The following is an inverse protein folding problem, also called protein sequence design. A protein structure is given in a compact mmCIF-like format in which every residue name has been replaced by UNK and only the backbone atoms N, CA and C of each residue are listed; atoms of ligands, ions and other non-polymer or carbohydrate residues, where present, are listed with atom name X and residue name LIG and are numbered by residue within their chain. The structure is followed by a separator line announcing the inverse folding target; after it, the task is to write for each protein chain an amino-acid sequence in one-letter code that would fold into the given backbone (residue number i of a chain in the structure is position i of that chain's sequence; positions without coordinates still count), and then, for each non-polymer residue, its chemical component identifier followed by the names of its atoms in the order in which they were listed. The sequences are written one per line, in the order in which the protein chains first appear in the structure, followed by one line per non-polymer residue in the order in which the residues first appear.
data_IF_806330888535
#
_entry.id   IF_806330888535
#
_cell.length_a   1.000
_cell.length_b   1.000
_cell.length_c   1.000
_cell.angle_alpha   90.00
_cell.angle_beta   90.00
_cell.angle_gamma   90.00
#
_symmetry.space_group_name_H-M   'P 1'
#
loop_
_entity.id
_entity.type
_entity.pdbx_description
1 polymer ?
#
# COMPACT_ATOMS: atom_id res chain seq x y z
N UNK A 1 12.03 15.14 1.99
CA UNK A 1 11.17 15.22 3.05
C UNK A 1 9.58 15.23 2.71
N UNK A 2 9.25 14.14 2.67
CA UNK A 2 7.69 13.91 2.37
C UNK A 2 6.52 13.86 4.00
N UNK A 3 6.23 14.90 3.95
CA UNK A 3 5.15 15.32 5.32
C UNK A 3 4.11 14.31 4.85
N UNK A 4 4.06 12.89 5.83
CA UNK A 4 2.34 12.85 5.58
C UNK A 4 1.46 13.00 6.51
N UNK A 5 0.97 14.47 5.96
CA UNK A 5 -0.43 15.03 6.46
C UNK A 5 -1.09 14.27 6.56
N UNK A 6 -1.45 13.45 7.35
CA UNK A 6 -2.84 12.69 7.47
C UNK A 6 -3.80 14.31 7.78
N UNK A 7 -4.95 14.49 6.93
CA UNK A 7 -5.20 15.65 6.44
C UNK A 7 -6.00 15.68 7.88
N UNK A 8 -6.20 16.53 8.69
CA UNK A 8 -6.65 16.89 9.71
C UNK A 8 -8.30 17.29 9.74
N UNK A 9 -9.59 16.96 10.41
CA UNK A 9 -10.81 17.19 9.84
C UNK A 9 -10.96 18.67 9.73
N UNK A 10 -10.29 19.58 10.31
CA UNK A 10 -10.40 21.41 9.78
C UNK A 10 -9.82 21.17 8.46
N UNK A 11 -8.46 21.10 8.32
CA UNK A 11 -8.06 21.34 6.57
C UNK A 11 -9.03 20.33 5.40
N UNK A 12 -9.61 19.16 5.51
CA UNK A 12 -10.61 18.82 4.84
C UNK A 12 -12.20 20.09 4.75
N UNK A 13 -12.59 20.20 5.75
CA UNK A 13 -13.31 21.42 5.55
C UNK A 13 -13.13 22.57 4.85
N UNK A 14 -11.94 23.18 5.29
CA UNK A 14 -11.34 24.07 3.96
C UNK A 14 -11.25 23.99 2.67
N UNK A 15 -10.97 22.72 1.99
CA UNK A 15 -10.69 22.16 0.71
C UNK A 15 -11.95 21.89 0.27
N UNK A 16 -13.33 21.45 1.01
CA UNK A 16 -14.61 22.01 0.50
C UNK A 16 -15.07 23.22 0.42
N UNK A 17 -15.03 24.10 1.74
CA UNK A 17 -15.22 25.20 1.10
C UNK A 17 -14.93 26.07 -0.04
N UNK A 18 -13.57 25.91 -0.36
CA UNK A 18 -12.75 26.24 -1.26
C UNK A 18 -13.22 25.57 -2.42
N UNK A 19 -13.26 24.42 -2.74
CA UNK A 19 -13.89 23.86 -3.69
C UNK A 19 -15.15 24.38 -3.99
N UNK A 20 -16.14 24.43 -2.93
CA UNK A 20 -17.50 25.21 -3.43
C UNK A 20 -17.73 26.23 -3.86
N UNK A 21 -16.69 27.09 -3.31
CA UNK A 21 -16.59 28.56 -3.97
C UNK A 21 -16.46 28.57 -5.04
N UNK A 22 -15.08 27.80 -5.49
CA UNK A 22 -14.89 27.98 -7.09
C UNK A 22 -16.01 27.45 -8.06
N UNK A 23 -17.05 26.69 -7.51
CA UNK A 23 -18.04 26.02 -8.26
C UNK A 23 -18.98 26.98 -8.04
N UNK A 24 -18.74 27.74 -7.32
CA UNK A 24 -20.14 28.90 -7.28
C UNK A 24 -19.31 30.37 -7.90
N UNK A 25 -18.19 30.57 -8.22
CA UNK A 25 -17.48 31.33 -8.91
C UNK A 25 -17.72 31.21 -10.67
N UNK A 26 -17.67 30.01 -10.71
CA UNK A 26 -17.81 29.72 -12.01
C UNK A 26 -19.05 29.60 -12.68
N UNK A 27 -19.93 29.70 -12.14
CA UNK A 27 -21.19 30.31 -12.79
C UNK A 27 -21.66 31.90 -12.24
N UNK A 28 -20.53 32.53 -12.34
CA UNK A 28 -20.51 33.97 -11.31
C UNK A 28 -21.18 34.34 -10.65
N UNK A 29 -21.49 33.39 -9.26
CA UNK A 29 -22.47 33.55 -8.59
C UNK A 29 -23.93 33.39 -8.72
N UNK A 30 -24.15 33.50 -9.98
CA UNK A 30 -25.63 33.55 -10.37
C UNK A 30 -26.21 32.50 -10.54
N UNK A 31 -27.31 32.37 -9.55
CA UNK A 31 -28.23 31.05 -10.18
C UNK A 31 -27.48 29.81 -9.75
N UNK A 32 -27.80 29.37 -8.77
CA UNK A 32 -27.04 28.06 -8.17
C UNK A 32 -27.61 27.71 -6.70
N UNK A 33 -27.58 26.26 -6.57
CA UNK A 33 -27.76 25.86 -5.48
C UNK A 33 -26.38 25.43 -4.45
N UNK A 34 -26.24 26.26 -3.26
CA UNK A 34 -24.99 26.46 -2.61
C UNK A 34 -24.90 25.22 -2.00
N UNK A 35 -26.17 24.51 -1.23
CA UNK A 35 -25.97 23.54 -0.52
C UNK A 35 -25.44 22.21 -1.63
N UNK A 36 -26.21 22.43 -2.59
CA UNK A 36 -25.16 21.25 -3.45
C UNK A 36 -23.97 21.57 -3.86
N UNK A 37 -23.56 22.19 -4.30
CA UNK A 37 -22.32 22.53 -4.40
C UNK A 37 -21.08 22.41 -3.58
N UNK A 38 -21.88 22.19 -2.17
CA UNK A 38 -21.10 22.02 -1.19
C UNK A 38 -21.23 20.41 -0.89
N UNK A 39 -22.21 19.81 -1.39
CA UNK A 39 -22.42 18.42 -1.21
C UNK A 39 -21.83 17.66 -2.55
N UNK A 40 -21.34 18.21 -3.49
CA UNK A 40 -20.32 17.88 -5.06
C UNK A 40 -18.70 18.75 -4.40
N UNK A 41 -18.68 19.30 -3.80
CA UNK A 41 -17.28 19.19 -3.35
C UNK A 41 -16.69 18.49 -2.37
N UNK A 42 -17.54 18.29 -1.50
CA UNK A 42 -17.46 17.18 -0.18
C UNK A 42 -17.13 15.75 -0.95
N UNK A 43 -17.83 15.64 -2.21
CA UNK A 43 -17.87 13.96 -2.24
C UNK A 43 -16.06 14.23 -3.30
N UNK A 44 -16.24 15.14 -4.02
CA UNK A 44 -14.92 15.10 -4.62
C UNK A 44 -13.22 15.59 -3.82
N UNK A 45 -13.67 16.30 -2.83
CA UNK A 45 -12.73 15.92 -1.89
C UNK A 45 -12.20 14.72 -1.20
N UNK A 46 -13.55 14.12 -0.60
CA UNK A 46 -13.55 12.65 0.11
C UNK A 46 -12.77 11.66 -0.95
N UNK A 47 -13.21 12.18 -2.20
CA UNK A 47 -12.66 10.74 -3.22
C UNK A 47 -10.87 11.25 -3.74
N UNK A 48 -10.57 12.44 -3.34
CA UNK A 48 -9.37 13.08 -3.91
C UNK A 48 -8.50 12.56 -2.33
N UNK A 49 -8.90 12.52 -1.09
CA UNK A 49 -7.94 12.46 0.22
C UNK A 49 -8.05 10.56 0.43
N UNK A 50 -9.31 9.87 -0.01
CA UNK A 50 -9.19 8.60 -0.33
C UNK A 50 -8.02 7.97 -1.56
N UNK A 51 -7.94 8.50 -2.81
CA UNK A 51 -7.05 8.41 -3.27
C UNK A 51 -5.53 8.64 -2.80
N UNK A 52 -5.45 10.14 -2.20
CA UNK A 52 -3.83 10.13 -1.38
C UNK A 52 -3.46 9.18 -0.67
N UNK A 53 -4.73 9.01 0.14
CA UNK A 53 -4.34 7.57 1.66
C UNK A 53 -3.88 6.72 1.16
N UNK A 54 -4.95 5.94 0.02
CA UNK A 54 -3.99 5.02 -0.56
C UNK A 54 -2.74 4.64 -1.47
N UNK A 55 -2.71 5.85 -1.96
CA UNK A 55 -1.25 5.52 -2.56
C UNK A 55 -0.04 6.14 -1.49
N UNK A 56 -0.56 6.48 -0.52
CA UNK A 56 0.82 6.31 0.60
C UNK A 56 0.29 5.20 1.52
N UNK A 57 -0.18 4.52 1.54
CA UNK A 57 -0.64 2.86 2.12
C UNK A 57 0.70 1.66 1.14
N UNK A 58 -0.08 2.32 -0.07
CA UNK A 58 1.18 1.36 -0.76
C UNK A 58 2.55 1.26 -0.82
N UNK A 59 2.53 3.07 -0.64
CA UNK A 59 3.88 3.10 -0.91
C UNK A 59 4.69 2.45 0.18
N UNK A 60 4.25 2.63 1.50
CA UNK A 60 4.58 1.99 3.25
C UNK A 60 4.80 0.88 2.99
N UNK A 61 3.90 -0.03 1.75
CA UNK A 61 3.80 -1.11 1.77
C UNK A 61 5.43 -1.62 1.07
N UNK A 62 5.34 -0.91 -0.47
CA UNK A 62 7.03 -0.73 -0.68
C UNK A 62 7.88 -0.90 0.00
N UNK A 63 8.31 0.36 0.76
CA UNK A 63 9.38 1.00 1.69
C UNK A 63 9.17 -0.95 2.46
N UNK A 64 8.25 -1.34 2.89
CA UNK A 64 8.51 -2.34 3.79
C UNK A 64 8.76 -3.66 3.30
N UNK A 65 8.69 -4.03 1.95
CA UNK A 65 8.93 -5.09 0.80
C UNK A 65 10.29 -4.74 0.63
N UNK A 66 10.96 -3.81 0.68
CA UNK A 66 12.75 -3.51 0.55
C UNK A 66 13.04 -3.46 1.75
N UNK A 67 12.81 -2.75 2.81
CA UNK A 67 13.13 -3.05 4.31
C UNK A 67 13.44 -4.66 4.20
N UNK A 68 12.23 -5.63 4.22
CA UNK A 68 12.16 -7.44 3.87
C UNK A 68 13.16 -7.61 3.24
N UNK A 69 13.43 -7.19 1.55
CA UNK A 69 14.53 -7.50 1.24
C UNK A 69 15.60 -7.67 1.56
N UNK A 70 16.23 -6.51 1.87
CA UNK A 70 17.65 -5.65 2.76
C UNK A 70 17.61 -7.24 4.24
N UNK A 71 16.24 -7.09 4.82
CA UNK A 71 16.96 -8.21 6.10
C UNK A 71 16.62 -9.78 5.47
N UNK A 72 16.11 -10.08 4.69
CA UNK A 72 16.12 -11.53 3.59
C UNK A 72 17.70 -11.54 2.93
N UNK A 73 18.08 -10.90 2.62
CA UNK A 73 19.80 -10.98 2.17
C UNK A 73 20.78 -11.01 2.97
N UNK A 74 20.36 -10.49 4.42
CA UNK A 74 21.48 -10.45 5.64
C UNK A 74 20.90 -11.72 6.45
N UNK A 75 20.01 -12.65 6.50
CA UNK A 75 19.70 -13.89 7.33
C UNK A 75 20.41 -14.72 5.70
N UNK A 76 20.58 -14.71 4.77
CA UNK A 76 20.64 -15.10 3.64
C UNK A 76 22.63 -15.52 3.72
N UNK A 77 23.01 -14.57 4.56
CA UNK A 77 24.47 -14.18 4.33
C UNK A 77 24.77 -15.04 5.90
N UNK A 78 23.66 -15.37 6.69
CA UNK A 78 23.97 -16.18 7.97
C UNK A 78 23.94 -17.61 7.46
N UNK A 79 22.59 -17.80 6.84
CA UNK A 79 22.51 -19.00 6.24
C UNK A 79 23.56 -19.76 5.80
N UNK A 80 24.61 -18.59 4.79
CA UNK A 80 25.45 -19.69 3.98
C UNK A 80 26.99 -19.92 4.68
N UNK A 81 27.38 -19.34 6.43
CA UNK A 81 28.02 -19.38 7.24
C UNK A 81 27.91 -20.93 7.40
N UNK A 82 26.51 -21.53 7.66
CA UNK A 82 26.19 -23.02 8.55
C UNK A 82 26.55 -24.01 7.26
N UNK A 83 26.73 -25.28 8.10
CA UNK A 83 27.10 -26.64 7.60
C UNK A 83 25.66 -26.51 6.23
N UNK A 84 26.89 -27.47 5.29
CA UNK A 84 25.88 -27.87 3.74
C UNK A 84 24.37 -28.74 4.48
N UNK A 85 24.46 -29.29 5.32
CA UNK A 85 23.34 -30.23 5.65
C UNK A 85 22.07 -29.64 6.59
N UNK A 86 22.28 -28.05 6.85
CA UNK A 86 21.85 -27.49 7.68
C UNK A 86 21.02 -26.48 6.63
N UNK A 87 21.88 -26.13 5.48
CA UNK A 87 21.29 -24.34 5.18
C UNK A 87 20.74 -25.30 3.37
N UNK A 88 20.48 -25.85 2.89
CA UNK A 88 19.88 -26.59 1.97
C UNK A 88 18.59 -26.62 1.94
N UNK A 89 17.57 -26.71 3.04
CA UNK A 89 16.45 -26.27 3.21
C UNK A 89 16.21 -24.91 3.67
N UNK A 90 16.70 -23.97 4.01
CA UNK A 90 16.85 -22.82 4.82
C UNK A 90 16.92 -22.09 3.39
N UNK A 91 17.82 -22.34 2.40
CA UNK A 91 17.77 -21.57 1.09
C UNK A 91 16.76 -21.92 0.24
N UNK A 92 16.33 -22.81 -0.02
CA UNK A 92 14.68 -23.12 -0.38
C UNK A 92 13.94 -22.56 0.02
N UNK A 93 13.35 -21.61 1.39
CA UNK A 93 12.17 -21.14 1.81
C UNK A 93 12.86 -19.58 1.60
N UNK A 94 14.21 -19.29 1.92
CA UNK A 94 14.73 -17.69 1.50
C UNK A 94 14.56 -17.69 0.20
N UNK A 95 15.15 -18.49 -1.09
CA UNK A 95 14.29 -18.34 -2.61
C UNK A 95 12.79 -18.22 -2.66
N UNK A 96 12.01 -18.98 -2.12
CA UNK A 96 10.87 -18.92 -2.19
C UNK A 96 9.84 -17.72 -1.61
N UNK A 97 10.35 -17.24 0.01
CA UNK A 97 10.46 -15.54 -0.24
C UNK A 97 10.62 -14.49 -1.05
N UNK A 98 11.84 -14.87 -1.75
CA UNK A 98 12.31 -13.58 -2.27
C UNK A 98 11.57 -13.85 -3.54
N UNK A 99 11.35 -15.34 -3.98
CA UNK A 99 10.14 -15.08 -5.58
C UNK A 99 8.58 -14.36 -4.73
N UNK A 100 8.08 -14.54 -3.98
CA UNK A 100 6.91 -14.16 -3.66
C UNK A 100 6.82 -12.83 -3.40
N UNK A 101 8.01 -12.29 -2.51
CA UNK A 101 8.04 -10.81 -2.53
C UNK A 101 8.06 -10.15 -4.04
N UNK A 102 8.69 -10.74 -4.74
CA UNK A 102 9.47 -10.23 -6.44
C UNK A 102 7.64 -10.51 -7.31
N UNK A 103 6.82 -11.22 -6.72
CA UNK A 103 5.36 -11.35 -7.22
C UNK A 103 4.44 -10.31 -6.61
N UNK A 104 4.64 -10.15 -5.67
CA UNK A 104 3.94 -8.91 -4.48
C UNK A 104 3.97 -7.06 -5.44
N UNK A 105 5.47 -7.57 -5.52
CA UNK A 105 5.55 -5.88 -6.19
C UNK A 105 4.89 -5.39 -7.22
N UNK A 106 4.42 -6.02 -8.35
CA UNK A 106 3.72 -5.48 -9.38
C UNK A 106 2.47 -5.50 -8.92
N UNK A 107 1.72 -6.31 -8.58
CA UNK A 107 0.70 -6.01 -7.75
C UNK A 107 0.33 -4.95 -7.12
N UNK A 108 0.91 -4.65 -6.00
CA UNK A 108 0.88 -3.23 -5.28
C UNK A 108 0.82 -2.34 -6.28
N UNK A 109 1.60 -1.93 -7.36
CA UNK A 109 2.16 -1.20 -8.66
C UNK A 109 0.54 -1.04 -9.00
N UNK A 110 0.05 -2.04 -9.49
CA UNK A 110 -1.51 -2.15 -9.78
C UNK A 110 -2.27 -1.85 -9.33
N UNK A 111 -2.26 -2.29 -7.63
CA UNK A 111 -3.48 -1.34 -7.04
C UNK A 111 -2.92 0.17 -6.81
N UNK A 112 -2.24 0.62 -6.89
CA UNK A 112 -1.62 2.57 -6.73
C UNK A 112 -1.98 2.70 -7.73
N UNK A 113 -1.89 2.26 -9.00
CA UNK A 113 -2.49 2.31 -10.09
C UNK A 113 -4.07 3.14 -10.24
N UNK A 114 -4.46 2.15 -9.66
CA UNK A 114 -6.16 1.57 -10.07
C UNK A 114 -6.37 2.05 -8.53
N UNK A 115 -6.43 2.30 -7.42
CA UNK A 115 -7.40 2.95 -6.11
C UNK A 115 -8.49 1.73 -6.36
N UNK A 116 -9.32 2.12 -6.08
CA UNK A 116 -10.90 1.47 -6.07
C UNK A 116 -11.32 0.72 -7.12
N UNK A 117 -10.66 1.13 -8.32
CA UNK A 117 -10.87 0.71 -9.62
C UNK A 117 -9.98 -0.63 -10.09
N UNK A 118 -9.12 -1.21 -9.10
CA UNK A 118 -8.34 -2.35 -8.80
C UNK A 118 -9.48 -3.26 -9.16
N UNK A 119 -9.05 -4.29 -9.74
CA UNK A 119 -10.06 -5.52 -10.33
C UNK A 119 -9.96 -6.55 -8.90
N UNK A 120 -11.36 -7.32 -8.37
CA UNK A 120 -11.11 -8.19 -7.24
C UNK A 120 -10.39 -9.25 -7.54
N UNK A 121 -9.74 -9.43 -9.10
CA UNK A 121 -8.54 -10.12 -9.27
C UNK A 121 -7.29 -9.86 -8.58
N UNK A 122 -6.54 -8.94 -9.17
CA UNK A 122 -5.44 -8.47 -8.42
C UNK A 122 -5.94 -8.08 -6.48
N UNK A 123 -6.67 -7.69 -6.13
CA UNK A 123 -6.86 -8.14 -4.43
C UNK A 123 -6.29 -9.22 -4.11
N UNK A 124 -7.54 -10.49 -4.62
CA UNK A 124 -7.37 -11.83 -4.27
C UNK A 124 -6.26 -12.49 -4.27
N UNK A 125 -5.19 -11.98 -5.66
CA UNK A 125 -4.08 -12.49 -6.16
C UNK A 125 -3.36 -11.78 -4.73
N UNK A 126 -3.24 -10.47 -4.63
CA UNK A 126 -2.25 -10.38 -3.60
C UNK A 126 -2.58 -10.90 -1.97
N UNK A 127 -3.46 -10.91 -1.64
CA UNK A 127 -3.97 -11.66 -0.52
C UNK A 127 -3.46 -12.92 -0.42
N UNK A 128 -3.38 -13.50 -1.48
CA UNK A 128 -2.83 -15.32 -1.76
C UNK A 128 -1.64 -15.31 -1.66
N UNK A 129 -0.94 -14.25 -2.18
CA UNK A 129 0.37 -13.93 -1.75
C UNK A 129 0.91 -13.68 -0.56
N UNK A 130 0.52 -12.81 0.09
CA UNK A 130 0.92 -12.61 1.46
C UNK A 130 0.55 -13.99 2.31
N UNK A 131 -0.70 -14.76 2.39
CA UNK A 131 -1.01 -16.06 3.19
C UNK A 131 0.25 -16.63 2.75
N UNK A 132 0.54 -16.49 1.57
CA UNK A 132 2.00 -17.58 1.29
C UNK A 132 3.13 -16.65 1.81
N UNK A 133 3.46 -16.15 1.90
CA UNK A 133 4.55 -15.48 2.85
C UNK A 133 4.48 -15.72 4.03
N UNK A 134 3.08 -15.60 4.88
CA UNK A 134 3.15 -15.98 5.99
C UNK A 134 2.91 -17.38 6.16
N UNK A 135 3.14 -18.45 5.71
CA UNK A 135 3.16 -19.88 5.66
C UNK A 135 4.72 -19.90 5.77
N UNK A 136 5.15 -19.67 4.48
CA UNK A 136 6.80 -19.82 4.73
C UNK A 136 7.74 -19.15 6.12
N UNK A 137 7.20 -17.88 6.44
CA UNK A 137 7.60 -17.44 7.63
C UNK A 137 7.72 -18.18 9.15
N UNK A 138 6.26 -18.60 9.10
CA UNK A 138 6.24 -19.53 10.15
C UNK A 138 7.07 -21.20 9.99
N UNK A 139 7.01 -21.39 8.39
CA UNK A 139 8.15 -22.83 8.80
C UNK A 139 9.87 -22.28 9.19
N UNK A 140 9.97 -21.50 8.47
CA UNK A 140 11.17 -21.05 9.38
C UNK A 140 11.38 -20.63 10.42
N UNK A 141 10.50 -19.89 11.22
CA UNK A 141 10.42 -19.34 12.31
C UNK A 141 10.36 -20.64 13.21
N UNK A 142 9.26 -21.86 13.16
CA UNK A 142 9.43 -23.49 13.43
C UNK A 142 10.88 -23.98 13.67
N UNK A 143 11.31 -24.09 12.30
CA UNK A 143 12.40 -24.64 12.47
C UNK A 143 13.58 -23.61 13.25
N UNK A 144 13.62 -22.21 13.31
CA UNK A 144 14.70 -21.51 14.22
C UNK A 144 14.24 -21.59 15.71
N UNK A 145 13.54 -22.44 16.36
CA UNK A 145 13.17 -23.28 17.86
C UNK A 145 13.39 -24.51 17.86
N UNK A 146 14.39 -25.22 16.80
CA UNK A 146 14.41 -26.39 17.05
C UNK A 146 15.87 -26.42 17.04
#
# INVERSE_FOLDING_TARGET
MSSQQNVTGGRRRQMIAEAAYFKAERRGFNGGDAVRDWCEAEAEIDAQLRGVENGQLVERIEEALESAAKRLAAVRRKVARLPSEARGEWERDLDRLAALRTKLKPKLEELRAQGERASRKAREQAERIRDEVADVVRRLEARAKH
#
